data_IF_193196530619
#
_entry.id   IF_193196530619
#
_cell.length_a   1.000
_cell.length_b   1.000
_cell.length_c   1.000
_cell.angle_alpha   90.00
_cell.angle_beta   90.00
_cell.angle_gamma   90.00
#
_symmetry.space_group_name_H-M   'P 1'
#
loop_
_entity.id
_entity.type
_entity.pdbx_description
1 polymer ?
#
# COMPACT_ATOMS: atom_id res chain seq x y z
N UNK A 1 -8.63 -23.14 7.68
CA UNK A 1 -8.31 -21.81 7.03
C UNK A 1 -7.39 -20.87 8.15
N UNK A 2 -6.43 -20.36 7.88
CA UNK A 2 -5.53 -19.62 8.72
C UNK A 2 -5.56 -18.02 8.33
N UNK A 3 -6.95 -17.06 8.18
CA UNK A 3 -6.67 -16.07 7.81
C UNK A 3 -6.11 -14.97 9.17
N UNK A 4 -5.64 -14.18 8.32
CA UNK A 4 -4.67 -12.99 9.12
C UNK A 4 -5.60 -11.89 9.05
N UNK A 5 -6.18 -11.10 9.86
CA UNK A 5 -6.44 -9.88 9.74
C UNK A 5 -5.30 -8.97 10.38
N UNK A 6 -4.68 -7.56 9.59
CA UNK A 6 -3.66 -6.74 10.37
C UNK A 6 -3.71 -5.48 9.50
N UNK A 7 -3.59 -4.81 10.60
CA UNK A 7 -3.72 -2.83 10.33
C UNK A 7 -2.30 -2.48 10.56
N UNK A 8 -2.19 -1.37 9.61
CA UNK A 8 -0.87 -1.05 9.50
C UNK A 8 -1.01 0.65 10.11
N UNK A 9 -0.64 0.73 11.28
CA UNK A 9 -0.21 2.42 11.76
C UNK A 9 0.85 3.05 12.36
N UNK A 10 1.11 4.08 12.09
CA UNK A 10 2.29 4.59 11.55
C UNK A 10 1.75 6.50 11.43
N UNK A 11 2.75 7.11 12.06
CA UNK A 11 2.67 8.87 11.66
C UNK A 11 2.84 8.94 10.32
N UNK A 12 2.63 10.76 10.29
CA UNK A 12 2.75 11.18 8.93
C UNK A 12 4.46 10.93 8.79
N UNK A 13 4.57 10.68 7.34
CA UNK A 13 6.01 10.55 6.96
C UNK A 13 6.93 9.07 7.21
N UNK A 14 6.09 8.16 7.68
CA UNK A 14 6.71 7.43 8.15
C UNK A 14 6.77 5.80 7.45
N UNK A 15 6.49 6.72 6.13
CA UNK A 15 6.90 4.97 4.49
C UNK A 15 5.69 4.26 4.99
N UNK A 16 4.29 4.14 5.72
CA UNK A 16 3.25 3.26 5.97
C UNK A 16 2.92 3.13 4.39
N UNK A 17 2.65 3.92 3.30
CA UNK A 17 2.39 3.55 2.15
C UNK A 17 3.25 2.45 1.16
N UNK A 18 5.23 2.57 1.48
CA UNK A 18 6.15 1.84 1.10
C UNK A 18 6.34 0.50 1.32
N UNK A 19 5.76 0.64 3.06
CA UNK A 19 5.79 -0.69 3.51
C UNK A 19 4.55 -1.49 2.95
N UNK A 20 3.63 -1.26 2.71
CA UNK A 20 2.07 -1.62 2.43
C UNK A 20 2.51 -2.04 0.62
N UNK A 21 3.17 -1.21 0.17
CA UNK A 21 3.67 -1.63 -1.38
C UNK A 21 4.74 -2.80 -1.30
N UNK A 22 5.73 -2.66 -0.64
CA UNK A 22 6.64 -3.66 -0.07
C UNK A 22 6.08 -5.07 0.09
N UNK A 23 4.92 -5.19 0.89
CA UNK A 23 4.23 -6.38 1.33
C UNK A 23 3.51 -6.82 0.61
N UNK A 24 2.62 -6.32 -0.11
CA UNK A 24 2.04 -6.87 -1.55
C UNK A 24 2.57 -7.08 -2.62
N UNK A 25 4.17 -6.58 -3.03
CA UNK A 25 5.19 -7.09 -3.84
C UNK A 25 5.79 -8.44 -3.48
N UNK A 26 6.05 -8.40 -1.83
CA UNK A 26 5.67 -10.08 -1.67
C UNK A 26 5.43 -10.79 -1.65
N UNK A 27 4.21 -10.68 -1.33
CA UNK A 27 2.71 -11.74 -1.07
C UNK A 27 2.08 -12.13 -2.85
N UNK A 28 3.44 -11.93 -3.80
CA UNK A 28 2.87 -12.06 -4.87
C UNK A 28 0.97 -11.86 -5.92
N UNK A 29 0.81 -10.66 -5.12
CA UNK A 29 -0.53 -10.13 -4.76
C UNK A 29 -0.58 -9.65 -6.21
N UNK A 30 0.46 -9.19 -6.74
CA UNK A 30 0.80 -8.65 -8.62
C UNK A 30 1.25 -9.44 -9.57
N UNK A 31 0.59 -9.57 -10.38
CA UNK A 31 1.33 -10.17 -11.69
C UNK A 31 2.35 -9.41 -11.96
N UNK A 32 3.22 -10.13 -12.61
CA UNK A 32 4.42 -9.81 -13.50
C UNK A 32 4.48 -8.43 -14.45
N UNK A 33 3.04 -8.22 -14.93
CA UNK A 33 2.90 -7.24 -15.59
C UNK A 33 1.62 -6.03 -15.40
N UNK A 34 1.13 -5.99 -13.93
CA UNK A 34 0.72 -5.12 -13.03
C UNK A 34 1.60 -4.03 -13.27
N UNK A 35 1.05 -2.86 -13.57
CA UNK A 35 1.55 -1.88 -13.59
C UNK A 35 0.47 -1.13 -11.88
N UNK A 36 1.47 -1.25 -10.75
CA UNK A 36 1.36 -0.69 -9.61
C UNK A 36 1.28 0.66 -10.24
N UNK A 37 0.34 1.50 -9.65
CA UNK A 37 0.38 2.70 -9.34
C UNK A 37 1.02 3.16 -8.15
N UNK A 38 2.16 3.99 -8.11
CA UNK A 38 2.98 4.46 -6.89
C UNK A 38 1.95 4.79 -5.68
N UNK A 39 1.96 4.36 -4.52
CA UNK A 39 0.51 4.10 -3.76
C UNK A 39 -0.90 3.91 -4.64
N UNK A 40 -1.06 2.64 -4.39
CA UNK A 40 -2.02 1.66 -4.99
C UNK A 40 -3.43 1.57 -4.05
N UNK A 41 -3.05 2.19 -3.21
CA UNK A 41 -3.82 1.97 -2.18
C UNK A 41 -4.95 3.31 -2.07
N UNK A 42 -4.08 4.57 -2.41
CA UNK A 42 -4.82 5.54 -2.36
C UNK A 42 -6.00 6.08 -3.23
N UNK A 43 -6.73 6.44 -3.23
CA UNK A 43 -7.82 6.18 -3.70
C UNK A 43 -8.56 7.51 -4.08
N UNK A 44 -8.40 9.00 -3.68
CA UNK A 44 -8.75 10.32 -3.23
C UNK A 44 -7.75 11.07 -4.15
N UNK A 45 -8.24 11.95 -4.30
CA UNK A 45 -7.10 12.85 -5.56
C UNK A 45 -6.46 13.75 -3.93
N UNK A 46 -6.87 13.68 -2.81
CA UNK A 46 -5.96 14.46 -1.97
C UNK A 46 -5.20 13.73 -1.11
N UNK A 47 -5.39 12.00 -1.17
CA UNK A 47 -4.10 11.36 -0.91
C UNK A 47 -2.95 11.41 -1.64
N UNK A 48 -3.66 11.55 -3.40
CA UNK A 48 -2.60 11.30 -4.07
C UNK A 48 -1.79 12.84 -4.48
N UNK A 49 -2.38 13.74 -4.24
CA UNK A 49 -2.14 15.02 -4.17
C UNK A 49 -0.94 15.61 -2.64
N UNK A 50 -1.37 14.93 -1.59
CA UNK A 50 -0.90 15.37 -0.06
C UNK A 50 -0.02 13.77 0.46
N UNK A 51 0.41 13.05 -0.39
CA UNK A 51 0.96 12.11 0.27
C UNK A 51 0.27 11.45 1.54
N UNK A 52 -0.58 11.41 2.01
CA UNK A 52 -2.00 10.98 3.07
C UNK A 52 -2.29 9.82 2.67
N UNK A 53 -2.30 9.04 3.39
CA UNK A 53 -3.21 7.63 3.52
C UNK A 53 -3.80 7.41 4.85
#
# INVERSE_FOLDING_TARGET
MTLRNIAIIAHVDHGKTTLVDELLKQSGAFRENQRVAERAMDSNDLEKERGIT
#
